data_IF_889451186165
#
_entry.id   IF_889451186165
#
_cell.length_a   1.000
_cell.length_b   1.000
_cell.length_c   1.000
_cell.angle_alpha   90.00
_cell.angle_beta   90.00
_cell.angle_gamma   90.00
#
_symmetry.space_group_name_H-M   'P 1'
#
loop_
_entity.id
_entity.type
_entity.pdbx_description
1 polymer ?
#
# COMPACT_ATOMS: atom_id res chain seq x y z
N UNK A 1 13.85 11.37 -10.41
CA UNK A 1 13.58 12.80 -10.02
C UNK A 1 12.67 13.30 -11.74
N UNK A 2 11.86 14.38 -11.29
CA UNK A 2 11.31 14.96 -12.44
C UNK A 2 12.00 16.19 -13.40
N UNK A 3 11.45 16.88 -14.26
CA UNK A 3 11.88 17.14 -15.21
C UNK A 3 13.02 18.91 -14.40
N UNK A 4 12.95 19.17 -13.06
CA UNK A 4 13.51 20.05 -11.64
C UNK A 4 13.89 19.44 -11.28
N UNK A 5 14.72 18.08 -11.67
CA UNK A 5 15.09 17.07 -10.39
C UNK A 5 14.43 17.19 -8.89
N UNK A 6 12.79 17.56 -9.05
CA UNK A 6 11.77 16.98 -7.91
C UNK A 6 12.26 15.51 -7.72
N UNK A 7 11.55 15.25 -6.08
CA UNK A 7 11.77 13.88 -5.68
C UNK A 7 10.27 13.47 -6.42
N UNK A 8 10.40 11.82 -6.93
CA UNK A 8 8.82 11.30 -7.51
C UNK A 8 8.02 11.21 -6.04
N UNK A 9 8.73 10.21 -5.04
CA UNK A 9 8.84 9.45 -4.08
C UNK A 9 8.59 10.83 -2.72
N UNK A 10 7.71 11.11 -2.29
CA UNK A 10 7.89 12.19 -0.94
C UNK A 10 7.86 11.76 0.22
N UNK A 11 7.43 10.29 -0.01
CA UNK A 11 7.48 9.30 1.82
C UNK A 11 7.36 8.27 1.20
N UNK A 12 7.94 7.36 2.50
CA UNK A 12 7.84 5.95 2.28
C UNK A 12 7.80 5.31 3.75
N UNK A 13 6.53 4.77 3.93
CA UNK A 13 6.12 4.30 5.41
C UNK A 13 5.98 2.65 5.86
N UNK A 14 6.76 2.00 6.58
CA UNK A 14 6.86 0.59 6.83
C UNK A 14 5.38 0.41 7.62
N UNK A 15 4.37 -0.20 7.03
CA UNK A 15 3.54 -0.69 8.07
C UNK A 15 3.68 -1.51 8.63
N UNK A 16 3.41 -2.63 8.08
CA UNK A 16 3.38 -4.25 9.33
C UNK A 16 4.90 -4.51 9.15
N UNK A 17 5.27 -4.40 10.57
CA UNK A 17 6.93 -4.84 11.24
C UNK A 17 6.75 -5.84 11.70
N UNK A 18 7.85 -6.48 12.22
CA UNK A 18 8.32 -7.62 13.07
C UNK A 18 7.88 -7.36 14.21
N UNK A 19 6.69 -8.05 15.47
CA UNK A 19 6.44 -7.54 16.79
C UNK A 19 5.20 -7.31 16.64
N UNK A 20 4.76 -6.41 14.99
CA UNK A 20 3.36 -6.11 15.28
C UNK A 20 2.82 -6.63 13.69
N UNK A 21 1.82 -6.87 13.32
CA UNK A 21 1.51 -8.05 11.62
C UNK A 21 0.14 -6.84 11.96
N UNK A 22 0.40 -5.95 10.59
CA UNK A 22 -1.11 -5.45 10.01
C UNK A 22 -1.72 -5.85 8.89
N UNK A 23 -2.74 -6.38 9.19
CA UNK A 23 -3.40 -7.44 8.10
C UNK A 23 -5.07 -5.96 8.20
N UNK A 24 -5.65 -6.52 7.04
CA UNK A 24 -6.50 -5.72 6.58
C UNK A 24 -7.51 -6.96 5.80
N UNK A 25 -8.71 -6.71 5.70
CA UNK A 25 -10.23 -7.28 5.23
C UNK A 25 -9.72 -6.77 3.63
N UNK A 26 -10.58 -7.59 2.99
CA UNK A 26 -11.33 -6.71 1.32
C UNK A 26 -11.76 -5.16 1.53
N UNK A 27 -12.60 -5.53 2.17
CA UNK A 27 -13.35 -4.13 2.73
C UNK A 27 -12.76 -3.10 3.00
N UNK A 28 -12.00 -3.07 3.79
CA UNK A 28 -10.99 -2.94 5.09
C UNK A 28 -9.83 -1.72 4.53
N UNK A 29 -9.08 -1.78 2.83
CA UNK A 29 -8.16 -2.16 2.37
C UNK A 29 -7.63 -0.45 2.64
N UNK A 30 -6.97 -0.05 3.30
CA UNK A 30 -6.58 1.29 3.81
C UNK A 30 -6.32 2.20 2.54
N UNK A 31 -6.74 3.27 2.43
CA UNK A 31 -6.61 4.39 1.21
C UNK A 31 -5.40 5.10 1.91
N UNK A 32 -4.22 5.50 1.14
CA UNK A 32 -2.97 6.22 1.57
C UNK A 32 -3.28 7.87 0.59
N UNK A 33 -3.53 8.72 1.72
CA UNK A 33 -3.64 10.12 1.14
C UNK A 33 -5.04 10.51 0.19
N UNK A 34 -5.78 9.29 0.22
CA UNK A 34 -7.15 9.50 -0.20
C UNK A 34 -7.60 9.22 -1.77
N UNK A 35 -5.90 8.34 -1.72
CA UNK A 35 -5.98 7.72 -3.38
C UNK A 35 -4.92 8.07 -3.94
N UNK A 36 -4.27 9.41 -3.37
CA UNK A 36 -3.06 10.36 -4.14
C UNK A 36 -1.70 9.49 -4.01
N UNK A 37 -1.43 8.34 -2.63
CA UNK A 37 -0.69 7.33 -2.47
C UNK A 37 -0.86 6.12 -2.92
N UNK A 38 0.00 5.15 -2.70
CA UNK A 38 -0.19 3.92 -3.07
C UNK A 38 -0.05 3.03 -1.63
N UNK A 39 -0.91 2.10 -1.57
CA UNK A 39 -0.80 1.19 -0.28
C UNK A 39 0.00 -0.35 -1.09
N UNK A 40 0.99 -0.84 -0.41
CA UNK A 40 0.64 -2.21 -1.34
C UNK A 40 0.85 -3.37 -0.22
N UNK A 41 0.43 -4.08 -0.88
CA UNK A 41 -0.49 -5.52 0.08
C UNK A 41 0.00 -6.66 -0.40
N UNK A 42 0.20 -7.38 0.39
CA UNK A 42 0.45 -9.18 0.50
C UNK A 42 -0.68 -9.73 0.62
N UNK A 43 -0.57 -10.53 -0.65
CA UNK A 43 -2.55 -11.05 -0.46
C UNK A 43 -1.96 -12.66 -0.82
N UNK A 44 -2.59 -13.25 -1.08
CA UNK A 44 -2.74 -14.67 -1.54
C UNK A 44 -2.14 -15.10 -2.82
N UNK A 45 -2.69 -14.14 -3.68
CA UNK A 45 -1.83 -14.24 -5.27
C UNK A 45 -0.71 -12.87 -5.47
N UNK A 46 0.37 -12.90 -4.53
CA UNK A 46 1.28 -12.49 -4.65
C UNK A 46 1.04 -10.59 -3.66
N UNK A 47 1.76 -9.56 -4.17
CA UNK A 47 1.91 -8.78 -3.84
C UNK A 47 1.62 -7.71 -4.80
N UNK A 48 0.29 -6.64 -4.23
CA UNK A 48 -0.48 -5.75 -5.66
C UNK A 48 -0.81 -4.81 -4.80
N UNK A 49 -0.86 -3.80 -5.28
CA UNK A 49 -1.54 -2.19 -5.31
C UNK A 49 -3.04 -2.41 -4.56
N UNK A 50 -3.41 -1.52 -3.49
CA UNK A 50 -4.28 -1.10 -2.87
C UNK A 50 -5.47 -1.45 -3.56
N UNK A 51 -5.78 -0.66 -4.96
CA UNK A 51 -6.61 -0.36 -6.15
C UNK A 51 -6.59 -2.02 -6.71
N UNK A 52 -5.56 -2.62 -7.15
CA UNK A 52 -6.05 -4.11 -7.24
C UNK A 52 -6.55 -5.04 -6.49
N UNK A 53 -5.92 -4.73 -5.29
CA UNK A 53 -6.74 -5.86 -4.10
C UNK A 53 -7.84 -5.46 -3.95
N UNK A 54 -8.52 -4.16 -4.04
CA UNK A 54 -10.14 -3.83 -4.08
C UNK A 54 -10.71 -4.31 -5.04
N UNK A 55 -10.03 -4.59 -6.11
CA UNK A 55 -10.72 -4.79 -7.43
C UNK A 55 -10.35 -6.85 -7.78
N UNK A 56 -9.77 -7.31 -6.56
CA UNK A 56 -9.82 -8.32 -7.25
C UNK A 56 -10.26 -9.23 -5.71
N UNK A 57 -11.47 -8.43 -4.78
CA UNK A 57 -11.61 -8.59 -3.41
C UNK A 57 -10.83 -9.54 -2.54
N UNK A 58 -9.56 -9.16 -2.89
CA UNK A 58 -9.02 -9.85 -1.86
C UNK A 58 -8.31 -8.89 -0.33
N UNK A 59 -8.31 -9.21 0.89
CA UNK A 59 -7.28 -8.71 1.77
C UNK A 59 -5.98 -9.31 1.49
N UNK A 60 -5.21 -9.02 2.88
CA UNK A 60 -3.88 -8.82 3.08
C UNK A 60 -3.00 -8.60 3.82
N UNK A 61 -2.21 -8.94 4.12
CA UNK A 61 -0.50 -7.64 5.32
C UNK A 61 -0.49 -6.63 4.25
N UNK A 62 -0.79 -5.34 5.13
CA UNK A 62 -0.23 -4.30 4.78
C UNK A 62 1.21 -4.10 4.96
N UNK A 63 2.28 -3.89 4.05
CA UNK A 63 3.70 -3.98 3.98
C UNK A 63 4.20 -2.48 4.15
N UNK A 64 3.78 -1.61 3.27
CA UNK A 64 4.31 -0.31 3.38
C UNK A 64 3.17 0.97 3.05
N UNK A 65 3.37 1.96 2.80
CA UNK A 65 3.13 3.45 2.05
C UNK A 65 3.66 3.78 1.17
N UNK A 66 3.49 4.23 0.28
CA UNK A 66 4.15 5.08 -0.71
C UNK A 66 3.26 6.18 -1.48
N UNK A 67 4.10 7.44 -0.90
CA UNK A 67 3.11 9.07 -1.88
C UNK A 67 4.61 10.03 -2.17
#
# INVERSE_FOLDING_TARGET
YGQNKERVITGLKRISKPGLRVYSGKDDIPKVLNGLGVAIISTSKGLVSDREARKLGLGGEVICYIW
#
